data_IF_717645612288
#
_entry.id   IF_717645612288
#
_cell.length_a   1.000
_cell.length_b   1.000
_cell.length_c   1.000
_cell.angle_alpha   90.00
_cell.angle_beta   90.00
_cell.angle_gamma   90.00
#
_symmetry.space_group_name_H-M   'P 1'
#
loop_
_entity.id
_entity.type
_entity.pdbx_description
1 polymer ?
#
# COMPACT_ATOMS: atom_id res chain seq x y z
N UNK A 1 -28.38 -26.20 -3.95
CA UNK A 1 -28.13 -24.73 -2.43
C UNK A 1 -29.68 -24.43 -2.83
N UNK A 2 -30.52 -24.27 -2.04
CA UNK A 2 -31.62 -23.64 -1.82
C UNK A 2 -31.74 -21.73 -1.73
N UNK A 3 -32.52 -20.39 -2.11
CA UNK A 3 -32.40 -19.38 -1.74
C UNK A 3 -31.83 -19.03 -1.43
N UNK A 4 -31.78 -19.40 -0.44
CA UNK A 4 -31.26 -18.92 1.12
C UNK A 4 -29.39 -19.05 1.27
N UNK A 5 -29.25 -20.44 0.56
CA UNK A 5 -27.88 -20.29 0.91
C UNK A 5 -26.67 -19.61 -0.57
N UNK A 6 -27.90 -19.62 -2.00
CA UNK A 6 -27.49 -18.33 -2.67
C UNK A 6 -27.13 -16.92 -2.53
N UNK A 7 -28.17 -16.54 -1.46
CA UNK A 7 -28.12 -15.00 -1.12
C UNK A 7 -27.31 -14.83 0.22
N UNK A 8 -26.56 -16.34 0.71
CA UNK A 8 -25.84 -15.99 1.55
C UNK A 8 -24.46 -16.00 0.85
N UNK A 9 -24.69 -16.72 0.16
CA UNK A 9 -22.92 -17.29 -1.42
C UNK A 9 -22.59 -15.78 -2.18
N UNK A 10 -23.36 -14.73 -1.96
CA UNK A 10 -23.50 -13.67 -2.61
C UNK A 10 -23.59 -12.62 -1.51
N UNK A 11 -23.46 -12.41 -0.30
CA UNK A 11 -23.22 -11.64 0.62
C UNK A 11 -21.98 -11.88 0.61
N UNK A 12 -21.45 -12.76 0.92
CA UNK A 12 -20.26 -13.43 1.17
C UNK A 12 -19.24 -12.71 0.08
N UNK A 13 -19.57 -13.10 -1.06
CA UNK A 13 -18.86 -12.75 -2.28
C UNK A 13 -18.80 -10.73 -2.07
N UNK A 14 -19.68 -10.15 -2.19
CA UNK A 14 -19.89 -8.50 -1.81
C UNK A 14 -19.19 -8.39 -0.69
N UNK A 15 -19.29 -9.00 0.32
CA UNK A 15 -18.32 -9.08 2.08
C UNK A 15 -16.91 -9.02 1.63
N UNK A 16 -16.53 -10.07 0.68
CA UNK A 16 -15.34 -10.16 0.32
C UNK A 16 -14.61 -9.16 -0.33
N UNK A 17 -15.36 -8.61 -1.42
CA UNK A 17 -14.71 -7.45 -2.34
C UNK A 17 -14.42 -6.24 -1.45
N UNK A 18 -15.57 -5.49 -0.42
CA UNK A 18 -15.02 -5.25 0.49
C UNK A 18 -13.95 -4.80 1.41
N UNK A 19 -13.55 -6.26 2.10
CA UNK A 19 -12.12 -6.66 2.33
C UNK A 19 -10.88 -6.65 1.96
N UNK A 20 -11.45 -6.96 0.37
CA UNK A 20 -9.91 -6.94 -0.30
C UNK A 20 -9.04 -5.91 -0.67
N UNK A 21 -8.15 -5.18 0.84
CA UNK A 21 -6.72 -3.95 0.70
C UNK A 21 -6.16 -4.95 0.00
N UNK A 22 -5.48 -4.43 -1.32
CA UNK A 22 -4.33 -4.53 -1.84
C UNK A 22 -2.89 -4.37 -0.68
N UNK A 23 -2.29 -5.35 0.16
CA UNK A 23 -1.10 -4.98 0.77
C UNK A 23 -0.13 -5.16 -0.07
N UNK A 24 0.87 -4.52 0.04
CA UNK A 24 2.58 -4.53 -0.80
C UNK A 24 3.01 -4.99 0.36
N UNK A 25 4.34 -5.96 -0.61
CA UNK A 25 5.44 -6.34 0.59
C UNK A 25 6.14 -5.07 0.93
N UNK A 26 6.51 -3.97 -0.09
CA UNK A 26 7.47 -3.60 -0.09
C UNK A 26 6.93 -1.74 -0.70
N UNK A 27 7.43 -0.32 0.00
CA UNK A 27 7.37 0.52 -0.98
C UNK A 27 9.08 0.43 -1.10
N UNK A 28 9.48 0.73 -2.26
CA UNK A 28 10.70 1.49 -2.88
C UNK A 28 10.67 2.74 -3.25
N UNK A 29 12.20 3.48 -2.60
CA UNK A 29 12.27 5.03 -2.79
C UNK A 29 12.97 4.48 -3.93
N UNK A 30 13.08 4.53 -5.52
CA UNK A 30 14.49 4.84 -5.82
C UNK A 30 15.28 6.32 -5.80
N UNK A 31 16.25 6.63 -5.74
CA UNK A 31 16.86 7.53 -5.44
C UNK A 31 16.92 8.52 -6.64
N UNK A 32 17.49 9.60 -6.11
CA UNK A 32 18.01 11.26 -6.91
C UNK A 32 19.09 11.80 -6.00
N UNK A 33 20.38 11.72 -6.40
CA UNK A 33 21.15 11.92 -5.83
C UNK A 33 21.18 12.78 -4.52
N UNK A 34 22.33 11.91 -3.73
CA UNK A 34 22.76 12.20 -2.04
C UNK A 34 23.71 13.45 -2.16
N UNK A 35 23.61 14.29 -1.25
CA UNK A 35 25.01 15.44 -1.44
C UNK A 35 25.59 15.16 -0.63
N UNK A 36 26.24 14.70 0.32
CA UNK A 36 26.86 14.87 1.45
C UNK A 36 26.22 14.36 2.89
N UNK A 37 24.96 13.42 2.65
CA UNK A 37 24.00 12.94 3.29
C UNK A 37 22.88 13.46 3.32
N UNK A 38 23.16 14.87 2.84
CA UNK A 38 21.72 15.43 2.75
C UNK A 38 20.50 15.57 1.60
N UNK A 39 19.49 14.59 1.94
CA UNK A 39 18.44 14.29 0.66
C UNK A 39 18.14 15.66 -0.05
N UNK A 40 18.09 15.52 -1.58
CA UNK A 40 18.03 16.31 -2.40
C UNK A 40 16.16 16.99 -2.13
N UNK A 41 15.85 18.03 -2.29
CA UNK A 41 14.73 18.14 -2.26
C UNK A 41 13.54 17.27 -3.37
N UNK A 42 13.78 16.59 -4.42
CA UNK A 42 13.37 15.75 -4.84
C UNK A 42 13.03 14.55 -4.16
N UNK A 43 14.66 13.92 -3.58
CA UNK A 43 14.32 12.78 -2.89
C UNK A 43 13.57 13.10 -1.62
N UNK A 44 13.78 14.04 -1.09
CA UNK A 44 12.44 14.32 0.51
C UNK A 44 11.38 14.21 0.38
N UNK A 45 10.99 14.70 -1.06
CA UNK A 45 9.16 14.71 -1.05
C UNK A 45 8.96 13.06 -2.24
N UNK A 46 9.92 12.58 -2.55
CA UNK A 46 9.76 10.80 -2.09
C UNK A 46 9.48 10.31 -0.72
N UNK A 47 10.68 10.04 -0.19
CA UNK A 47 10.47 10.04 1.22
C UNK A 47 9.12 10.67 2.13
N UNK A 48 8.70 11.87 1.82
CA UNK A 48 7.34 11.99 2.82
C UNK A 48 6.61 11.51 1.91
N UNK A 49 5.91 10.78 0.91
CA UNK A 49 5.35 10.42 -0.15
C UNK A 49 5.10 8.86 -0.06
N UNK A 50 6.12 8.12 0.52
CA UNK A 50 6.55 6.29 1.00
C UNK A 50 5.87 7.10 2.13
N UNK A 51 6.37 7.83 3.10
CA UNK A 51 5.80 7.82 4.81
C UNK A 51 4.17 7.75 4.70
N UNK A 52 3.87 8.89 3.76
CA UNK A 52 2.25 8.56 3.62
C UNK A 52 1.36 7.49 3.21
N UNK A 53 2.27 6.68 2.11
CA UNK A 53 1.35 5.30 1.63
C UNK A 53 1.80 4.17 3.24
N UNK A 54 2.86 4.78 3.80
CA UNK A 54 3.34 3.65 4.84
C UNK A 54 2.41 3.68 5.98
N UNK A 55 1.82 4.67 6.69
CA UNK A 55 0.92 5.26 6.98
C UNK A 55 -0.60 4.78 6.66
N UNK A 56 -0.85 4.95 5.47
CA UNK A 56 -2.02 4.23 5.63
C UNK A 56 -2.06 2.52 5.47
N UNK A 57 -1.26 2.23 5.22
CA UNK A 57 -1.33 0.70 5.75
C UNK A 57 -1.11 -0.19 4.26
N UNK A 58 -0.46 0.59 3.21
CA UNK A 58 0.19 -0.32 2.16
C UNK A 58 1.26 -1.57 1.93
N UNK A 59 1.94 -0.98 2.80
CA UNK A 59 3.25 -1.95 2.71
C UNK A 59 3.63 -1.52 4.07
N UNK A 60 4.06 -2.86 4.57
CA UNK A 60 4.99 -2.93 5.65
C UNK A 60 6.33 -2.60 6.18
N UNK A 61 6.86 -2.14 5.32
CA UNK A 61 8.48 -1.39 4.93
C UNK A 61 8.35 -0.71 4.15
N UNK A 62 9.48 -0.33 4.11
CA UNK A 62 10.15 1.13 3.08
C UNK A 62 12.07 0.51 2.51
N UNK A 63 11.93 0.47 1.83
CA UNK A 63 13.18 0.17 1.20
C UNK A 63 14.05 1.56 0.22
N UNK A 64 14.90 1.79 0.87
CA UNK A 64 15.50 3.25 -0.19
C UNK A 64 16.88 2.81 -1.05
N UNK A 65 16.87 2.84 -2.12
CA UNK A 65 17.98 2.17 -3.24
C UNK A 65 18.49 3.41 -3.94
#
# INVERSE_FOLDING_TARGET
MGPVGLAFLLALLLLSWGLAREVYAWIVVLGAAQYGGRPSPALERRLETALALYRQGLAPRIAVA
#
